data_IF_045573004920
#
_entry.id   IF_045573004920
#
_cell.length_a   1.000
_cell.length_b   1.000
_cell.length_c   1.000
_cell.angle_alpha   90.00
_cell.angle_beta   90.00
_cell.angle_gamma   90.00
#
_symmetry.space_group_name_H-M   'P 1'
#
loop_
_entity.id
_entity.type
_entity.pdbx_description
1 polymer ?
#
# COMPACT_ATOMS: atom_id res chain seq x y z
N UNK A 1 13.19 18.71 -16.35
CA UNK A 1 11.95 18.68 -15.83
C UNK A 1 11.18 17.24 -15.79
N UNK A 2 11.53 16.08 -15.55
CA UNK A 2 10.73 14.67 -16.11
C UNK A 2 8.95 14.65 -15.46
N UNK A 3 8.27 14.81 -16.16
CA UNK A 3 6.81 15.31 -16.07
C UNK A 3 6.37 13.26 -15.73
N UNK A 4 6.70 13.00 -14.64
CA UNK A 4 6.13 11.75 -14.26
C UNK A 4 4.56 12.13 -14.69
N UNK A 5 4.09 11.47 -15.63
CA UNK A 5 3.01 11.39 -16.29
C UNK A 5 2.45 10.17 -15.15
N UNK A 6 1.16 10.31 -14.68
CA UNK A 6 0.08 9.39 -13.67
C UNK A 6 -0.34 8.47 -15.02
N UNK A 7 0.65 7.45 -15.24
CA UNK A 7 0.42 5.76 -15.81
C UNK A 7 -0.52 5.28 -15.27
N UNK A 8 -2.00 5.73 -15.60
CA UNK A 8 -3.40 5.08 -15.04
C UNK A 8 -3.35 3.08 -14.77
N UNK A 9 -2.44 3.09 -13.28
CA UNK A 9 -2.10 1.68 -13.09
C UNK A 9 -3.47 0.84 -13.05
N UNK A 10 -4.25 0.34 -14.02
CA UNK A 10 -4.86 -0.68 -13.77
C UNK A 10 -4.82 -1.66 -12.81
N UNK A 11 -5.43 -1.25 -11.70
CA UNK A 11 -4.79 -1.49 -10.27
C UNK A 11 -6.39 -3.06 -9.99
N UNK A 12 -5.91 -4.08 -9.53
CA UNK A 12 -6.96 -5.49 -9.35
C UNK A 12 -7.63 -4.82 -8.07
N UNK A 13 -8.90 -5.32 -7.30
CA UNK A 13 -9.68 -5.58 -6.37
C UNK A 13 -8.40 -5.18 -4.88
N UNK A 14 -7.08 -6.14 -5.43
CA UNK A 14 -6.80 -6.57 -3.69
C UNK A 14 -5.65 -5.30 -3.92
N UNK A 15 -5.21 -4.97 -4.76
CA UNK A 15 -4.70 -3.53 -4.91
C UNK A 15 -5.57 -2.65 -4.62
N UNK A 16 -6.55 -2.10 -4.88
CA UNK A 16 -7.20 -0.83 -4.47
C UNK A 16 -7.38 -0.90 -2.97
N UNK A 17 -7.67 -2.31 -2.41
CA UNK A 17 -8.11 -2.35 -1.48
C UNK A 17 -6.38 -1.98 -0.29
N UNK A 18 -5.54 -2.65 -0.80
CA UNK A 18 -4.15 -2.09 -0.31
C UNK A 18 -4.06 -0.96 -0.33
N UNK A 19 -4.23 -0.02 -1.19
CA UNK A 19 -3.59 1.38 -1.60
C UNK A 19 -4.75 2.29 -0.51
N UNK A 20 -6.22 1.62 -0.35
CA UNK A 20 -7.38 2.15 0.57
C UNK A 20 -6.43 1.90 2.30
N UNK A 21 -5.63 0.71 2.44
CA UNK A 21 -5.27 0.41 3.77
C UNK A 21 -3.95 1.63 4.07
N UNK A 22 -3.04 1.40 3.11
CA UNK A 22 -1.88 2.63 3.04
C UNK A 22 -2.63 3.86 3.44
N UNK A 23 -3.64 4.50 3.17
CA UNK A 23 -4.19 5.70 3.34
C UNK A 23 -4.77 6.29 4.36
N UNK A 24 -5.38 4.66 4.92
CA UNK A 24 -6.13 4.79 5.87
C UNK A 24 -5.25 4.98 6.99
N UNK A 25 -3.95 4.60 7.12
CA UNK A 25 -3.16 4.35 8.23
C UNK A 25 -2.19 5.54 8.58
N UNK A 26 -2.07 6.15 8.11
CA UNK A 26 -1.64 7.71 8.09
C UNK A 26 -0.29 7.83 8.71
N UNK A 27 0.18 7.13 9.77
CA UNK A 27 1.28 6.79 10.43
C UNK A 27 1.67 5.33 10.91
N UNK A 28 2.62 4.43 10.31
CA UNK A 28 3.07 3.30 10.99
C UNK A 28 3.57 2.64 9.95
N UNK A 29 3.54 1.30 10.24
CA UNK A 29 4.29 0.25 9.44
C UNK A 29 3.23 -0.91 8.88
N UNK A 30 3.47 -1.09 7.94
CA UNK A 30 2.81 -2.46 7.38
C UNK A 30 3.61 -3.17 6.54
N UNK A 31 3.23 -4.60 6.73
CA UNK A 31 4.14 -5.36 5.96
C UNK A 31 2.94 -6.09 5.10
N UNK A 32 3.48 -6.00 3.50
CA UNK A 32 2.32 -6.40 2.76
C UNK A 32 3.38 -7.92 1.97
N UNK A 33 2.58 -8.90 2.20
CA UNK A 33 3.04 -10.15 1.50
C UNK A 33 2.74 -10.32 -0.15
N UNK A 34 3.60 -9.98 -0.99
CA UNK A 34 3.17 -9.99 -2.45
C UNK A 34 4.15 -11.59 -2.79
N UNK A 35 3.33 -12.58 -3.22
CA UNK A 35 3.38 -14.03 -3.71
C UNK A 35 2.82 -13.74 -5.44
N UNK A 36 3.49 -13.85 -6.31
CA UNK A 36 3.47 -14.16 -8.14
C UNK A 36 2.83 -12.72 -8.36
N UNK A 37 3.30 -11.65 -8.03
CA UNK A 37 2.42 -10.52 -8.17
C UNK A 37 1.18 -9.42 -7.64
N UNK A 38 1.12 -10.72 -6.70
CA UNK A 38 -0.68 -10.47 -5.54
C UNK A 38 -0.34 -10.16 -4.29
N UNK A 39 -1.05 -8.75 -3.64
CA UNK A 39 -0.90 -8.84 -2.83
C UNK A 39 -2.07 -10.31 -1.79
N UNK A 40 -0.87 -11.04 -1.30
CA UNK A 40 -1.69 -11.86 -0.50
C UNK A 40 -2.19 -11.69 0.85
N UNK A 41 -1.48 -10.98 1.58
CA UNK A 41 -1.75 -10.71 2.91
C UNK A 41 -0.94 -9.36 3.38
N UNK A 42 -2.06 -8.38 4.16
CA UNK A 42 -1.66 -7.07 4.62
C UNK A 42 -1.52 -7.27 6.39
N UNK A 43 -0.67 -7.04 6.78
CA UNK A 43 -0.26 -6.96 7.90
C UNK A 43 -0.02 -5.37 8.84
N UNK A 44 -1.02 -4.77 9.30
CA UNK A 44 -0.71 -3.26 10.16
C UNK A 44 0.27 -3.66 11.18
N UNK A 45 1.64 -3.08 11.06
CA UNK A 45 2.73 -3.05 12.32
C UNK A 45 2.44 -1.79 12.75
N UNK A 46 1.74 -1.78 13.91
CA UNK A 46 1.48 -0.25 14.61
C UNK A 46 2.53 -0.51 15.71
N UNK A 47 4.13 0.21 15.09
CA UNK A 47 4.92 0.64 15.92
C UNK A 47 4.64 2.22 16.13
N UNK A 48 3.71 3.04 16.69
CA UNK A 48 3.37 4.41 16.67
C UNK A 48 4.65 4.87 17.83
N UNK A 49 6.02 5.58 17.68
CA UNK A 49 6.45 6.10 18.01
C UNK A 49 6.21 7.56 18.09
N UNK A 50 4.81 8.07 18.82
CA UNK A 50 4.61 9.46 18.37
C UNK A 50 5.33 9.92 19.44
N UNK A 51 6.18 10.58 18.34
CA UNK A 51 7.23 12.23 19.68
C UNK A 51 6.47 13.16 19.77
#
# INVERSE_FOLDING_TARGET
>A
MKEHTAEKLVINAKEEKLLKIIKDVGYGEIKVIINEGNPIRIEELKKSIKL
#
